data_IF_568111603021
#
_entry.id   IF_568111603021
#
_cell.length_a   1.000
_cell.length_b   1.000
_cell.length_c   1.000
_cell.angle_alpha   90.00
_cell.angle_beta   90.00
_cell.angle_gamma   90.00
#
_symmetry.space_group_name_H-M   'P 1'
#
loop_
_entity.id
_entity.type
_entity.pdbx_description
1 polymer ?
#
# COMPACT_ATOMS: atom_id res chain seq x y z
N UNK A 1 -18.37 5.29 14.03
CA UNK A 1 -17.97 4.11 14.02
C UNK A 1 -19.28 2.72 14.17
N UNK A 2 -19.51 2.31 13.33
CA UNK A 2 -20.47 1.04 14.10
C UNK A 2 -19.44 -0.24 15.09
N UNK A 3 -20.52 -0.87 15.77
CA UNK A 3 -19.71 -1.64 16.45
C UNK A 3 -18.96 -2.71 15.52
N UNK A 4 -19.76 -3.33 14.60
CA UNK A 4 -19.29 -4.04 13.78
C UNK A 4 -17.67 -3.89 13.00
N UNK A 5 -17.52 -2.36 12.75
CA UNK A 5 -16.19 -1.80 12.26
C UNK A 5 -15.18 -2.07 13.19
N UNK A 6 -15.57 -2.04 14.39
CA UNK A 6 -14.57 -2.38 15.65
C UNK A 6 -14.36 -3.58 15.61
N UNK A 7 -15.26 -4.55 15.61
CA UNK A 7 -15.01 -5.65 15.93
C UNK A 7 -13.66 -6.10 14.40
N UNK A 8 -14.37 -5.66 13.52
CA UNK A 8 -13.40 -5.96 12.36
C UNK A 8 -12.08 -5.22 12.44
N UNK A 9 -11.76 -4.12 12.69
CA UNK A 9 -10.60 -3.61 12.98
C UNK A 9 -9.96 -4.68 14.42
N UNK A 10 -10.41 -5.19 15.34
CA UNK A 10 -9.96 -6.69 16.05
C UNK A 10 -9.46 -7.18 15.82
N UNK A 11 -10.08 -7.60 14.02
CA UNK A 11 -9.97 -9.37 13.60
C UNK A 11 -8.91 -8.82 13.06
N UNK A 12 -8.76 -7.73 11.95
CA UNK A 12 -7.79 -6.87 10.62
C UNK A 12 -6.04 -7.01 11.57
N UNK A 13 -6.33 -6.30 12.95
CA UNK A 13 -5.19 -6.17 14.03
C UNK A 13 -4.63 -7.78 14.73
N UNK A 14 -5.65 -8.89 14.49
CA UNK A 14 -4.67 -9.94 14.96
C UNK A 14 -4.43 -10.68 14.05
N UNK A 15 -5.20 -10.82 13.08
CA UNK A 15 -4.37 -11.10 11.32
C UNK A 15 -3.00 -10.57 11.06
N UNK A 16 -3.09 -9.64 11.05
CA UNK A 16 -1.71 -8.72 10.99
C UNK A 16 -0.67 -9.13 12.13
N UNK A 17 -1.11 -9.57 13.43
CA UNK A 17 -0.04 -10.09 14.35
C UNK A 17 0.68 -11.34 13.89
N UNK A 18 -0.54 -12.31 13.80
CA UNK A 18 -0.37 -13.59 13.05
C UNK A 18 0.63 -13.18 11.98
N UNK A 19 0.44 -12.34 11.16
CA UNK A 19 1.06 -12.70 9.84
C UNK A 19 2.31 -11.85 10.05
N UNK A 20 2.50 -10.83 11.04
CA UNK A 20 4.32 -10.92 11.12
C UNK A 20 4.71 -11.71 11.92
N UNK A 21 4.19 -12.57 13.18
CA UNK A 21 4.71 -13.82 13.40
C UNK A 21 5.02 -14.64 12.51
N UNK A 22 4.30 -15.05 11.37
CA UNK A 22 4.59 -16.09 10.30
C UNK A 22 6.03 -15.30 9.48
N UNK A 23 6.17 -13.97 9.35
CA UNK A 23 6.85 -13.92 8.17
C UNK A 23 8.45 -13.78 9.11
N UNK A 24 8.16 -13.43 10.70
CA UNK A 24 9.75 -13.12 11.50
C UNK A 24 9.86 -15.11 11.84
N UNK A 25 9.56 -16.00 11.77
CA UNK A 25 9.66 -17.35 11.57
C UNK A 25 9.56 -18.20 10.15
N UNK A 26 9.30 -17.25 9.26
CA UNK A 26 9.61 -17.92 7.74
C UNK A 26 8.08 -18.80 7.44
N UNK A 27 7.48 -18.75 8.25
CA UNK A 27 5.80 -19.97 7.63
C UNK A 27 5.41 -19.48 6.70
N UNK A 28 5.47 -19.54 5.50
CA UNK A 28 4.72 -19.17 4.00
C UNK A 28 3.42 -19.51 4.14
N UNK A 29 3.21 -20.87 4.79
CA UNK A 29 1.97 -21.31 4.57
C UNK A 29 1.00 -20.47 5.89
N UNK A 30 1.42 -19.71 7.00
CA UNK A 30 1.39 -18.87 7.63
C UNK A 30 0.78 -17.53 7.03
N UNK A 31 1.93 -17.29 6.46
CA UNK A 31 1.95 -15.63 6.04
C UNK A 31 0.60 -15.82 4.56
N UNK A 32 0.21 -16.72 3.91
CA UNK A 32 -0.44 -17.00 2.59
C UNK A 32 -2.20 -16.87 2.93
N UNK A 33 -2.15 -17.05 4.14
CA UNK A 33 -3.36 -17.05 5.13
C UNK A 33 -3.47 -15.71 5.74
N UNK A 34 -2.60 -15.16 6.76
CA UNK A 34 -2.98 -14.08 7.36
C UNK A 34 -3.02 -13.06 6.72
N UNK A 35 -2.03 -12.75 5.80
CA UNK A 35 -1.88 -11.16 5.22
C UNK A 35 -3.09 -11.76 4.30
N UNK A 36 -3.87 -12.46 3.65
CA UNK A 36 -4.99 -11.95 2.53
C UNK A 36 -5.89 -11.63 3.94
N UNK A 37 -5.76 -12.38 4.89
CA UNK A 37 -7.14 -12.03 6.08
C UNK A 37 -7.05 -10.44 6.22
N UNK A 38 -6.15 -10.09 6.55
CA UNK A 38 -5.70 -8.57 7.23
C UNK A 38 -6.69 -7.55 5.99
N UNK A 39 -6.39 -8.10 4.65
CA UNK A 39 -7.11 -7.01 3.54
C UNK A 39 -8.77 -7.71 3.15
N UNK A 40 -8.77 -8.84 3.75
CA UNK A 40 -10.66 -8.95 3.57
C UNK A 40 -11.11 -8.65 4.84
N UNK A 41 -10.61 -8.28 6.13
CA UNK A 41 -11.29 -7.87 7.26
C UNK A 41 -10.90 -6.43 7.33
N UNK A 42 -10.19 -5.68 6.37
CA UNK A 42 -10.02 -4.08 6.09
C UNK A 42 -11.28 -3.88 5.29
N UNK A 43 -11.99 -5.23 4.09
CA UNK A 43 -12.68 -4.54 3.38
C UNK A 43 -14.08 -4.64 4.33
N UNK A 44 -13.78 -5.43 5.08
CA UNK A 44 -15.56 -5.73 5.95
C UNK A 44 -15.43 -4.34 6.76
N UNK A 45 -14.31 -3.70 6.99
CA UNK A 45 -14.05 -2.17 8.05
C UNK A 45 -14.84 -1.28 7.07
N UNK A 46 -14.18 -1.10 5.93
CA UNK A 46 -14.99 -0.46 4.52
C UNK A 46 -16.36 -0.26 4.32
N UNK A 47 -16.50 -1.65 4.92
CA UNK A 47 -17.73 -1.79 4.34
C UNK A 47 -19.20 -1.51 5.43
N UNK A 48 -18.26 -1.29 6.61
CA UNK A 48 -18.92 -0.61 8.28
C UNK A 48 -18.95 -0.05 8.37
N UNK A 49 -17.92 0.99 7.74
CA UNK A 49 -18.02 2.67 8.43
C UNK A 49 -19.28 3.33 7.93
N UNK A 50 -19.34 4.34 8.56
CA UNK A 50 -20.38 5.55 8.09
C UNK A 50 -19.47 6.41 7.09
N UNK A 51 -19.96 6.50 5.83
CA UNK A 51 -19.62 7.41 5.37
C UNK A 51 -20.17 8.02 4.35
N UNK A 52 -20.54 9.22 3.80
CA UNK A 52 -21.80 9.87 2.89
C UNK A 52 -21.40 9.75 1.82
N UNK A 53 -20.12 9.32 0.82
CA UNK A 53 -20.03 8.55 -0.21
C UNK A 53 -19.65 7.09 -0.78
N UNK A 54 -20.80 6.90 -1.16
CA UNK A 54 -20.72 5.47 -1.56
C UNK A 54 -20.03 5.28 -2.92
N UNK A 55 -19.69 5.92 -3.82
CA UNK A 55 -18.81 5.99 -4.48
C UNK A 55 -17.29 5.88 -4.34
N UNK A 56 -16.70 6.78 -3.22
CA UNK A 56 -15.48 6.75 -2.73
C UNK A 56 -15.60 5.37 -1.83
N UNK A 57 -16.51 4.79 -1.27
CA UNK A 57 -16.31 3.20 -0.34
C UNK A 57 -16.36 2.62 -1.85
N UNK A 58 -16.63 2.64 -2.93
CA UNK A 58 -16.69 1.25 -3.97
C UNK A 58 -15.84 2.00 -4.58
N UNK A 59 -14.74 2.61 -4.58
CA UNK A 59 -13.25 2.61 -4.72
C UNK A 59 -12.42 2.01 -4.08
N UNK A 60 -12.65 2.45 -3.20
CA UNK A 60 -11.47 1.63 -2.22
C UNK A 60 -11.35 0.72 -1.96
N UNK A 61 -12.67 -0.02 -1.74
CA UNK A 61 -13.21 -1.37 -1.71
C UNK A 61 -12.05 -2.51 -3.12
N UNK A 62 -12.73 -1.71 -4.12
CA UNK A 62 -11.78 -1.96 -5.12
C UNK A 62 -10.38 -2.06 -5.34
N UNK A 63 -9.80 -0.88 -4.39
CA UNK A 63 -8.29 -0.88 -4.34
C UNK A 63 -7.60 -1.45 -3.47
N UNK A 64 -8.75 -1.77 -2.43
CA UNK A 64 -8.18 -3.22 -1.23
C UNK A 64 -8.16 -4.48 -2.14
N UNK A 65 -9.36 -4.59 -2.97
CA UNK A 65 -9.32 -6.00 -3.88
C UNK A 65 -8.15 -6.01 -4.67
N UNK A 66 -7.51 -5.31 -5.48
CA UNK A 66 -6.66 -5.05 -6.13
C UNK A 66 -5.26 -5.39 -5.55
N UNK A 67 -5.26 -5.12 -4.63
CA UNK A 67 -3.79 -5.06 -3.39
C UNK A 67 -3.88 -6.74 -3.01
N UNK A 68 -5.29 -7.04 -2.17
CA UNK A 68 -5.09 -8.63 -2.62
C UNK A 68 -4.87 -9.42 -3.00
N UNK A 69 -4.76 -8.93 -4.59
CA UNK A 69 -4.63 -9.99 -5.91
C UNK A 69 -3.10 -9.85 -5.51
N UNK A 70 -2.54 -8.36 -5.65
CA UNK A 70 -1.41 -8.43 -5.64
C UNK A 70 -0.76 -8.72 -4.81
N UNK A 71 -1.01 -9.07 -3.46
CA UNK A 71 -0.32 -9.86 -2.29
C UNK A 71 -0.27 -11.17 -2.56
N UNK A 72 -1.12 -11.97 -3.17
CA UNK A 72 -1.41 -13.00 -2.85
C UNK A 72 -0.30 -13.42 -4.42
N UNK A 73 -0.52 -12.57 -5.54
CA UNK A 73 0.47 -12.67 -6.68
C UNK A 73 1.75 -12.73 -6.55
N UNK A 74 2.30 -11.58 -5.98
CA UNK A 74 3.56 -11.07 -5.44
C UNK A 74 4.41 -12.53 -4.55
N UNK A 75 3.57 -13.02 -4.12
CA UNK A 75 4.11 -14.36 -2.90
C UNK A 75 4.38 -15.56 -4.02
N UNK A 76 4.03 -15.35 -4.82
CA UNK A 76 4.28 -16.63 -5.77
C UNK A 76 5.69 -16.40 -7.07
N UNK A 77 5.70 -17.26 -7.52
CA UNK A 77 7.41 -17.40 -8.40
C UNK A 77 7.67 -16.17 -8.85
N UNK A 78 8.82 -15.72 -9.18
CA UNK A 78 8.95 -14.60 -9.91
C UNK A 78 8.43 -14.50 -11.36
N UNK A 79 7.93 -15.61 -12.04
CA UNK A 79 7.37 -15.41 -13.32
C UNK A 79 5.72 -14.68 -13.56
N UNK A 80 5.21 -14.52 -12.18
CA UNK A 80 4.19 -13.29 -11.87
C UNK A 80 4.72 -11.90 -11.34
N UNK A 81 5.37 -11.81 -10.83
CA UNK A 81 6.22 -10.84 -10.50
C UNK A 81 5.31 -9.18 -11.33
N UNK A 82 5.25 -9.36 -12.42
CA UNK A 82 4.45 -8.22 -13.99
C UNK A 82 3.12 -8.59 -13.27
N UNK A 83 2.44 -9.14 -13.06
CA UNK A 83 1.31 -9.12 -12.53
C UNK A 83 0.79 -8.67 -11.63
N UNK A 84 1.73 -9.37 -10.60
CA UNK A 84 1.43 -8.35 -9.16
C UNK A 84 1.63 -7.06 -8.69
N UNK A 85 2.80 -6.75 -9.79
CA UNK A 85 2.81 -5.01 -9.86
C UNK A 85 1.80 -4.51 -10.33
N UNK A 86 1.32 -5.07 -11.60
CA UNK A 86 0.47 -4.68 -12.28
C UNK A 86 -0.92 -3.62 -11.18
N UNK A 87 -1.01 -5.50 -10.29
CA UNK A 87 -2.56 -5.83 -9.76
C UNK A 87 -2.40 -4.31 -8.52
N UNK A 88 -0.76 -3.74 -8.00
CA UNK A 88 -0.70 -3.14 -7.01
C UNK A 88 -1.24 -1.89 -7.93
N UNK A 89 -0.37 -1.28 -9.15
CA UNK A 89 -0.58 -0.15 -9.72
C UNK A 89 -2.14 0.03 -10.10
N UNK A 90 -2.84 -0.78 -10.61
CA UNK A 90 -4.06 -0.86 -10.37
C UNK A 90 -4.95 -0.10 -8.70
N UNK A 91 -4.29 -1.06 -7.81
CA UNK A 91 -4.88 -0.27 -6.60
C UNK A 91 -4.57 1.16 -6.14
N UNK A 92 -3.26 1.46 -6.28
CA UNK A 92 -2.55 2.82 -6.24
C UNK A 92 -3.71 4.00 -6.99
N UNK A 93 -3.84 3.24 -8.55
CA UNK A 93 -4.70 4.35 -9.22
C UNK A 93 -6.28 4.49 -8.66
N UNK A 94 -6.65 3.27 -8.48
CA UNK A 94 -7.99 3.79 -7.30
C UNK A 94 -8.10 4.05 -6.10
N UNK A 95 -7.38 4.19 -5.25
CA UNK A 95 -6.51 5.17 -4.07
C UNK A 95 -6.68 6.43 -5.12
N UNK A 96 -5.70 6.45 -5.97
CA UNK A 96 -5.62 8.16 -6.35
C UNK A 96 -7.22 8.68 -6.56
N UNK A 97 -7.79 7.75 -7.57
CA UNK A 97 -9.24 8.16 -7.46
C UNK A 97 -10.48 8.26 -6.60
N UNK A 98 -10.28 7.89 -5.70
CA UNK A 98 -11.25 8.09 -4.27
C UNK A 98 -10.43 9.22 -3.71
N UNK A 99 -9.45 9.52 -3.46
CA UNK A 99 -8.66 10.69 -2.73
C UNK A 99 -8.69 11.76 -3.47
N UNK A 100 -8.66 11.81 -4.98
CA UNK A 100 -8.72 13.21 -5.42
C UNK A 100 -10.20 13.99 -5.61
N UNK A 101 -11.22 13.22 -4.89
CA UNK A 101 -12.39 13.37 -4.62
C UNK A 101 -11.55 15.18 -3.72
N UNK A 102 -11.47 14.96 -2.81
CA UNK A 102 -11.39 15.87 -1.72
C UNK A 102 -9.87 16.77 -1.85
N UNK A 103 -8.95 16.74 -3.11
CA UNK A 103 -7.72 17.40 -3.36
C UNK A 103 -8.24 18.78 -3.42
N UNK A 104 -7.24 19.35 -2.65
CA UNK A 104 -6.15 20.54 -2.46
C UNK A 104 -5.37 21.08 -3.22
N UNK A 105 -4.70 22.04 -4.21
CA UNK A 105 -3.61 22.34 -4.32
C UNK A 105 -2.79 22.53 -3.40
N UNK A 106 -2.71 23.39 -2.37
CA UNK A 106 -1.68 24.42 -1.85
C UNK A 106 -1.12 22.89 -0.96
N UNK A 107 -1.45 22.20 0.42
CA UNK A 107 -1.16 21.59 0.64
C UNK A 107 -0.57 20.36 -0.37
N UNK A 108 -0.89 19.85 -1.92
CA UNK A 108 -0.37 18.75 -2.32
C UNK A 108 1.09 19.41 -2.85
N UNK A 109 1.71 20.90 -3.17
CA UNK A 109 2.82 21.47 -3.31
C UNK A 109 3.36 20.93 -2.26
N UNK A 110 3.06 20.89 -1.27
CA UNK A 110 4.03 20.54 -0.04
C UNK A 110 4.55 18.83 0.44
N UNK A 111 3.49 18.35 -0.06
CA UNK A 111 3.47 16.81 -0.42
C UNK A 111 4.09 16.47 -1.41
N UNK A 112 4.00 17.58 -2.43
CA UNK A 112 5.13 16.85 -4.03
C UNK A 112 6.74 17.54 -4.02
N UNK A 113 6.95 18.41 -2.50
CA UNK A 113 8.41 18.58 -2.36
C UNK A 113 9.03 17.75 -1.58
N UNK A 114 8.33 17.38 -0.78
CA UNK A 114 8.56 16.07 0.55
C UNK A 114 8.85 14.86 -0.29
N UNK A 115 7.67 14.29 -0.95
CA UNK A 115 7.78 13.07 -2.14
C UNK A 115 9.29 13.23 -3.30
N UNK A 116 9.32 14.32 -3.71
CA UNK A 116 10.43 14.53 -4.60
C UNK A 116 11.43 14.16 -3.83
N UNK A 117 12.00 14.91 -3.18
CA UNK A 117 12.74 14.89 -2.06
C UNK A 117 13.24 13.07 -1.64
N UNK A 118 12.40 12.32 -1.02
CA UNK A 118 12.64 11.24 -0.55
C UNK A 118 12.83 10.47 -1.78
N UNK A 119 12.05 11.06 -2.62
CA UNK A 119 12.54 9.72 -3.83
C UNK A 119 13.78 10.06 -5.03
N UNK A 120 14.24 11.24 -4.41
CA UNK A 120 15.90 11.64 -4.80
C UNK A 120 16.83 10.67 -4.14
N UNK A 121 16.79 10.44 -2.68
CA UNK A 121 17.27 9.78 -2.01
C UNK A 121 17.52 8.14 -2.12
N UNK A 122 16.24 7.88 -3.16
CA UNK A 122 16.55 6.36 -2.82
C UNK A 122 15.93 5.75 -4.52
N UNK A 123 15.27 6.40 -4.90
CA UNK A 123 14.87 5.90 -6.93
C UNK A 123 16.50 5.91 -7.62
N UNK A 124 17.58 6.68 -7.52
CA UNK A 124 18.73 6.60 -8.28
C UNK A 124 19.39 5.10 -7.62
N UNK A 125 19.97 4.63 -7.03
CA UNK A 125 20.29 3.57 -6.28
C UNK A 125 19.31 2.08 -6.68
N UNK A 126 18.37 2.26 -6.46
CA UNK A 126 17.14 1.20 -6.80
C UNK A 126 17.24 1.18 -8.20
N UNK A 127 17.08 2.46 -8.84
CA UNK A 127 17.08 2.03 -10.61
C UNK A 127 18.96 1.07 -11.09
N UNK A 128 19.51 1.66 -10.37
CA UNK A 128 20.98 0.85 -11.20
C UNK A 128 20.58 -0.23 -10.81
N UNK A 129 20.12 -0.87 -10.08
CA UNK A 129 19.78 -2.40 -9.50
C UNK A 129 18.55 -3.24 -10.38
N UNK A 130 17.74 -2.44 -10.79
CA UNK A 130 16.76 -2.59 -12.05
C UNK A 130 17.31 -3.11 -12.93
N UNK A 131 18.07 -2.08 -13.28
CA UNK A 131 18.59 -2.13 -15.41
C UNK A 131 19.19 -2.87 -15.74
N UNK A 132 19.46 -3.87 -14.77
CA UNK A 132 19.94 -5.69 -15.50
C UNK A 132 19.10 -6.37 -15.71
N UNK A 133 17.84 -6.16 -15.09
CA UNK A 133 16.58 -6.85 -14.84
C UNK A 133 15.83 -6.38 -16.09
N UNK A 134 16.63 -5.97 -16.92
CA UNK A 134 15.91 -5.45 -18.59
C UNK A 134 14.63 -5.00 -18.41
N UNK A 135 14.64 -4.65 -19.97
CA UNK A 135 13.49 -3.11 -20.21
C UNK A 135 12.23 -2.86 -19.30
N UNK A 136 11.49 -4.30 -19.92
CA UNK A 136 10.13 -4.18 -19.64
C UNK A 136 9.92 -4.48 -17.78
N UNK A 137 10.72 -4.56 -17.17
CA UNK A 137 11.25 -4.43 -15.49
C UNK A 137 10.85 -2.93 -15.26
N UNK A 138 12.47 -2.74 -15.67
CA UNK A 138 12.74 -1.70 -15.32
C UNK A 138 11.41 -0.43 -15.20
N UNK A 139 11.05 -0.75 -17.05
CA UNK A 139 9.48 0.68 -17.31
C UNK A 139 8.32 0.13 -16.12
N UNK A 140 8.19 -1.07 -15.64
CA UNK A 140 7.05 -1.24 -14.94
C UNK A 140 7.31 -0.80 -13.11
N UNK A 141 8.54 -0.86 -12.86
CA UNK A 141 8.97 -0.26 -11.82
C UNK A 141 8.81 1.01 -11.42
N UNK A 142 9.48 1.67 -12.62
CA UNK A 142 9.34 3.56 -13.29
C UNK A 142 8.06 4.19 -12.86
N UNK A 143 6.89 3.48 -13.69
CA UNK A 143 5.60 3.66 -13.95
C UNK A 143 4.82 3.67 -12.05
N UNK A 144 5.11 2.51 -11.80
CA UNK A 144 4.79 2.19 -10.27
C UNK A 144 5.68 3.23 -9.63
N UNK A 145 6.87 3.56 -9.50
CA UNK A 145 7.34 4.74 -8.39
C UNK A 145 6.37 5.83 -8.79
N UNK A 146 6.21 6.54 -9.77
CA UNK A 146 5.12 7.74 -10.07
C UNK A 146 4.11 7.42 -9.81
N UNK A 147 3.29 6.51 -9.93
CA UNK A 147 2.17 5.98 -9.53
C UNK A 147 1.91 5.98 -7.99
N UNK A 148 2.47 5.49 -7.08
CA UNK A 148 3.01 5.80 -5.67
C UNK A 148 3.39 7.01 -5.29
N UNK A 149 4.02 8.17 -6.15
CA UNK A 149 4.42 9.44 -5.53
C UNK A 149 3.08 10.22 -5.70
N UNK A 150 2.51 10.26 -7.12
CA UNK A 150 1.17 11.01 -7.31
C UNK A 150 0.25 10.12 -5.90
N UNK A 151 0.04 9.31 -5.70
CA UNK A 151 -0.99 9.31 -4.66
C UNK A 151 -0.62 9.76 -3.27
N UNK A 152 1.06 9.66 -2.95
CA UNK A 152 1.11 10.45 -1.56
C UNK A 152 1.21 11.62 -1.80
N UNK A 153 1.11 12.30 -2.71
CA UNK A 153 0.83 14.04 -3.06
C UNK A 153 -0.48 14.25 -3.29
N UNK A 154 -1.48 13.71 -3.95
CA UNK A 154 -3.26 13.80 -3.28
C UNK A 154 -3.72 13.40 -1.91
N UNK A 155 -2.80 12.39 -1.23
CA UNK A 155 -3.05 12.05 -0.31
C UNK A 155 -2.60 13.20 0.46
N UNK A 156 -1.93 13.75 0.74
CA UNK A 156 -1.29 15.10 1.45
C UNK A 156 -2.95 16.11 1.12
N UNK A 157 -2.60 16.30 -0.40
CA UNK A 157 -3.77 17.04 -1.24
C UNK A 157 -4.96 17.13 -0.17
N UNK A 158 -5.21 16.39 0.45
CA UNK A 158 -6.73 15.83 0.90
C UNK A 158 -7.15 16.85 2.16
N UNK A 159 -5.66 17.47 2.66
CA UNK A 159 -5.86 17.54 4.29
C UNK A 159 -5.76 16.63 5.41
N UNK A 160 -6.45 15.36 5.17
CA UNK A 160 -6.67 14.52 6.15
C UNK A 160 -5.77 13.94 6.55
N UNK A 161 -5.14 14.14 7.87
CA UNK A 161 -3.90 13.99 8.64
C UNK A 161 -3.80 12.33 8.30
N UNK A 162 -4.48 11.09 8.35
CA UNK A 162 -5.03 9.73 8.51
C UNK A 162 -4.80 8.98 7.09
N UNK A 163 -4.96 10.32 6.39
CA UNK A 163 -4.67 9.84 4.62
C UNK A 163 -3.42 10.08 4.49
N UNK A 164 -2.41 11.39 4.43
CA UNK A 164 -1.54 11.06 4.44
C UNK A 164 -0.56 10.57 5.15
N UNK A 165 -0.61 10.26 6.48
CA UNK A 165 0.15 9.34 7.18
C UNK A 165 -0.31 7.26 6.57
N UNK A 166 -1.02 7.37 5.81
CA UNK A 166 -1.62 6.04 5.33
C UNK A 166 -0.88 6.31 4.18
N UNK A 167 -0.78 7.10 3.04
CA UNK A 167 0.17 7.28 1.96
C UNK A 167 1.10 7.17 1.84
N UNK A 168 1.91 7.93 3.43
CA UNK A 168 3.07 7.71 3.88
C UNK A 168 4.05 6.66 4.02
N UNK A 169 2.98 5.93 4.79
CA UNK A 169 3.22 4.46 5.33
C UNK A 169 3.47 3.33 3.95
N UNK A 170 2.46 3.74 3.17
CA UNK A 170 2.49 3.27 2.08
C UNK A 170 3.28 2.61 1.25
N UNK A 171 3.78 3.92 0.97
CA UNK A 171 4.95 4.64 -0.26
C UNK A 171 6.23 3.68 0.62
N UNK A 172 6.65 3.66 1.83
CA UNK A 172 7.77 4.09 2.88
C UNK A 172 7.63 1.82 2.63
N UNK A 173 6.39 1.37 2.68
CA UNK A 173 6.72 -0.28 2.40
C UNK A 173 7.14 -0.82 1.13
N UNK A 174 6.50 -0.35 0.45
CA UNK A 174 6.89 -0.30 -1.17
C UNK A 174 8.38 0.17 -1.42
N UNK A 175 9.03 1.49 -1.14
CA UNK A 175 10.21 1.27 -1.03
C UNK A 175 10.98 0.56 -0.40
N UNK A 176 11.26 -0.06 0.58
CA UNK A 176 10.94 -1.30 1.11
C UNK A 176 11.17 -2.70 0.44
N UNK A 177 10.28 -2.75 0.12
CA UNK A 177 9.77 -3.91 -0.47
C UNK A 177 10.83 -4.20 -1.96
N UNK A 178 10.55 -3.20 -2.88
CA UNK A 178 11.60 -3.18 -3.31
C UNK A 178 13.41 -2.63 -3.16
N UNK A 179 13.43 -2.71 -2.27
CA UNK A 179 14.98 -2.06 -1.94
C UNK A 179 15.86 -3.55 -1.66
N UNK A 180 14.28 -4.81 -0.94
CA UNK A 180 15.30 -6.22 -0.73
C UNK A 180 14.78 -6.88 -1.49
N UNK A 181 14.15 -6.57 -2.37
CA UNK A 181 14.19 -7.35 -3.54
C UNK A 181 15.29 -7.27 -4.82
N UNK A 182 15.54 -6.16 -4.76
CA UNK A 182 16.64 -5.67 -5.70
C UNK A 182 18.25 -5.34 -5.37
N UNK A 183 17.86 -4.60 -4.69
CA UNK A 183 19.12 -3.85 -3.39
C UNK A 183 20.15 -4.60 -2.68
N UNK A 184 19.38 -4.71 -2.18
CA UNK A 184 20.42 -5.86 -0.54
C UNK A 184 18.97 -5.51 0.20
N UNK A 185 19.09 -6.63 0.91
CA UNK A 185 18.32 -7.13 2.70
C UNK A 185 17.76 -5.55 3.11
N UNK A 186 16.56 -5.32 2.92
CA UNK A 186 15.59 -3.85 4.09
C UNK A 186 16.35 -4.08 5.22
N UNK A 187 16.38 -2.53 5.76
CA UNK A 187 16.28 -2.03 6.91
C UNK A 187 15.18 -2.70 7.80
N UNK A 188 15.30 -3.47 8.88
CA UNK A 188 13.92 -4.19 9.61
C UNK A 188 12.84 -5.44 8.69
N UNK A 189 14.07 -5.73 7.38
CA UNK A 189 13.93 -6.92 6.71
C UNK A 189 11.88 -7.12 6.62
N UNK A 190 11.42 -8.23 6.03
CA UNK A 190 10.24 -8.22 5.36
C UNK A 190 9.25 -7.78 6.78
N UNK A 191 9.32 -8.06 7.45
CA UNK A 191 8.59 -7.69 9.33
C UNK A 191 7.77 -6.23 9.06
N UNK A 192 8.87 -5.38 8.83
CA UNK A 192 8.71 -4.08 8.70
C UNK A 192 8.12 -3.53 7.58
N UNK A 193 7.95 -4.22 6.49
CA UNK A 193 7.81 -3.79 4.79
C UNK A 193 5.75 -4.42 5.61
N UNK A 194 5.93 -5.41 6.22
CA UNK A 194 4.16 -5.76 6.64
C UNK A 194 3.64 -4.85 7.87
N UNK A 195 4.38 -4.36 8.52
CA UNK A 195 3.76 -3.64 9.31
C UNK A 195 3.48 -2.31 9.56
N UNK A 196 4.08 -1.60 8.03
CA UNK A 196 4.06 -0.54 7.60
C UNK A 196 2.79 -0.67 6.46
N UNK A 197 2.99 -1.96 5.50
CA UNK A 197 1.71 -1.79 4.00
C UNK A 197 0.61 -2.07 4.81
N UNK A 198 0.41 -3.23 6.43
CA UNK A 198 -0.83 -3.35 7.13
C UNK A 198 -1.37 -1.90 7.71
N UNK A 199 -0.56 -1.34 8.36
CA UNK A 199 -0.82 0.07 9.15
C UNK A 199 -1.06 1.21 7.79
N UNK A 200 -0.63 0.94 6.45
CA UNK A 200 -0.87 2.06 5.38
C UNK A 200 -2.15 2.03 4.85
N UNK A 201 -2.90 0.11 5.16
CA UNK A 201 -4.33 -0.05 3.82
C UNK A 201 -5.40 0.21 5.25
N UNK A 202 -5.04 0.33 6.46
CA UNK A 202 -5.57 0.44 7.59
C UNK A 202 -5.90 2.30 7.98
N UNK A 203 -5.04 2.70 7.46
CA UNK A 203 -4.94 4.07 7.20
C UNK A 203 -5.96 4.85 7.20
N UNK A 204 -5.77 4.24 5.20
CA UNK A 204 -6.48 4.70 3.73
C UNK A 204 -8.21 4.05 4.20
N UNK A 205 -8.25 3.05 5.02
CA UNK A 205 -9.79 2.89 5.05
C UNK A 205 -10.27 3.60 6.12
N UNK A 206 -9.57 3.38 7.60
CA UNK A 206 -10.04 4.69 8.42
C UNK A 206 -10.13 6.36 7.85
N UNK A 207 -9.15 6.76 6.89
CA UNK A 207 -9.95 8.18 5.98
C UNK A 207 -11.27 8.25 5.33
N UNK A 208 -11.41 6.52 5.16
CA UNK A 208 -13.07 6.72 4.78
C UNK A 208 -14.55 7.19 6.18
N UNK A 209 -13.72 6.93 6.54
CA UNK A 209 -14.81 7.24 8.21
C UNK A 209 -14.61 8.97 8.58
N UNK A 210 -13.57 9.93 7.98
CA UNK A 210 -13.57 11.30 8.50
C UNK A 210 -14.65 11.86 7.75
#
# INVERSE_FOLDING_TARGET
MTTAAFILIIVAAGAAMIDWWAVLGDRLGLEFLAKPLVIIALIGVALAVETNDNVVRGIVIAALGASLVGDVVLMTPDARFAAGLFAVIVAHLLYIAALARDFQSEPALVGAVVVVGVAFGVVPELMEAVRPKGQLITRAIQLYIVVACVMAVIAVGTTVVVAAVGAALFVASDALLAWNRFVRPAPGGRVLVHVLYHCAQGSLVLWLAV
#
